data_IF_458033353622
#
_entry.id   IF_458033353622
#
_cell.length_a   1.000
_cell.length_b   1.000
_cell.length_c   1.000
_cell.angle_alpha   90.00
_cell.angle_beta   90.00
_cell.angle_gamma   90.00
#
_symmetry.space_group_name_H-M   'P 1'
#
loop_
_entity.id
_entity.type
_entity.pdbx_description
1 polymer ?
#
# COMPACT_ATOMS: atom_id res chain seq x y z
N UNK A 1 -16.29 2.96 20.73
CA UNK A 1 -16.49 1.41 20.45
C UNK A 1 -15.64 0.72 21.24
N UNK A 2 -15.12 -0.62 21.21
CA UNK A 2 -14.51 -1.32 21.88
C UNK A 2 -13.74 -1.72 20.70
N UNK A 3 -12.70 -2.44 20.90
CA UNK A 3 -11.74 -3.12 19.71
C UNK A 3 -12.96 -4.53 19.63
N UNK A 4 -13.86 -5.15 19.92
CA UNK A 4 -14.19 -6.26 20.03
C UNK A 4 -15.44 -6.27 19.04
N UNK A 5 -16.16 -4.95 19.21
CA UNK A 5 -17.03 -4.10 18.21
C UNK A 5 -16.52 -3.77 16.95
N UNK A 6 -15.86 -3.54 16.75
CA UNK A 6 -14.85 -3.01 15.64
C UNK A 6 -14.62 -3.95 14.79
N UNK A 7 -14.50 -5.44 15.33
CA UNK A 7 -13.93 -6.52 14.45
C UNK A 7 -14.77 -7.53 14.16
N UNK A 8 -16.08 -6.95 15.22
CA UNK A 8 -17.37 -8.02 15.11
C UNK A 8 -17.75 -6.57 13.65
N UNK A 9 -18.44 -5.36 13.83
CA UNK A 9 -18.59 -4.34 12.50
C UNK A 9 -17.89 -4.62 11.52
N UNK A 10 -16.08 -5.11 11.45
CA UNK A 10 -15.82 -5.14 9.99
C UNK A 10 -16.18 -6.95 9.56
N UNK A 11 -16.32 -7.76 10.54
CA UNK A 11 -16.91 -9.00 9.54
C UNK A 11 -18.12 -9.10 9.55
N UNK A 12 -19.23 -8.82 9.95
CA UNK A 12 -20.64 -8.74 9.72
C UNK A 12 -21.27 -7.28 8.71
N UNK A 13 -20.64 -6.43 8.69
CA UNK A 13 -21.19 -5.36 8.03
C UNK A 13 -20.34 -5.11 6.65
N UNK A 14 -19.01 -5.02 6.84
CA UNK A 14 -18.10 -4.42 5.96
C UNK A 14 -17.78 -2.99 5.58
N UNK A 15 -17.70 -2.68 4.42
CA UNK A 15 -17.40 -1.48 4.32
C UNK A 15 -18.77 -1.11 3.77
N UNK A 16 -18.94 0.66 4.20
CA UNK A 16 -19.91 1.00 3.87
C UNK A 16 -19.64 1.70 1.93
N UNK A 17 -20.30 0.71 0.92
CA UNK A 17 -20.13 1.32 -0.15
C UNK A 17 -20.12 2.83 -0.37
N UNK A 18 -21.47 3.13 0.22
CA UNK A 18 -21.69 4.38 -0.73
C UNK A 18 -20.88 6.13 0.17
N UNK A 19 -20.32 5.19 1.50
CA UNK A 19 -19.33 6.37 2.21
C UNK A 19 -17.99 5.99 1.17
N UNK A 20 -17.34 4.95 1.36
CA UNK A 20 -16.28 5.27 0.16
C UNK A 20 -16.55 5.70 -0.98
N UNK A 21 -17.76 5.12 -1.90
CA UNK A 21 -17.16 5.96 -3.10
C UNK A 21 -17.68 7.41 -2.94
N UNK A 22 -18.16 7.81 -2.29
CA UNK A 22 -17.89 9.45 -1.96
C UNK A 22 -16.69 9.92 -0.98
N UNK A 23 -16.00 9.44 -0.81
CA UNK A 23 -14.52 9.58 -0.31
C UNK A 23 -13.46 9.35 -1.39
N UNK A 24 -13.64 8.51 -2.23
CA UNK A 24 -12.82 7.98 -3.32
C UNK A 24 -12.91 9.23 -4.25
N UNK A 25 -14.41 9.21 -4.44
CA UNK A 25 -14.71 10.30 -5.64
C UNK A 25 -14.14 11.97 -5.00
N UNK A 26 -13.88 12.00 -4.18
CA UNK A 26 -13.54 13.61 -3.70
C UNK A 26 -12.26 13.42 -3.73
N UNK A 27 -11.87 12.22 -2.88
CA UNK A 27 -10.51 12.46 -2.38
C UNK A 27 -9.29 11.90 -3.70
N UNK A 28 -9.55 11.17 -4.44
CA UNK A 28 -8.86 10.58 -5.36
C UNK A 28 -8.03 11.64 -6.67
N UNK A 29 -9.24 12.37 -6.85
CA UNK A 29 -8.75 13.87 -7.83
C UNK A 29 -7.84 14.07 -6.91
N UNK A 30 -8.18 14.71 -5.69
CA UNK A 30 -8.06 15.70 -4.92
C UNK A 30 -6.15 15.46 -4.71
N UNK A 31 -5.91 14.17 -4.24
CA UNK A 31 -4.69 13.51 -3.83
C UNK A 31 -4.04 13.19 -4.91
N UNK A 32 -4.40 12.63 -6.50
CA UNK A 32 -3.84 12.68 -8.13
C UNK A 32 -3.23 13.77 -8.08
N UNK A 33 -4.51 15.09 -7.79
CA UNK A 33 -3.31 16.48 -8.02
C UNK A 33 -2.32 16.69 -7.56
N UNK A 34 -2.62 17.30 -5.77
CA UNK A 34 -1.66 17.57 -4.96
C UNK A 34 -0.56 16.50 -4.89
N UNK A 35 -0.79 15.34 -4.87
CA UNK A 35 0.62 14.20 -4.86
C UNK A 35 1.32 14.17 -6.31
N UNK A 36 0.54 14.19 -7.19
CA UNK A 36 1.15 14.23 -8.80
C UNK A 36 0.77 12.44 -8.54
N UNK A 37 -0.09 11.90 -8.41
CA UNK A 37 -0.25 10.79 -8.11
C UNK A 37 0.69 9.87 -9.06
N UNK A 38 1.23 9.02 -9.19
CA UNK A 38 1.10 8.41 -10.61
C UNK A 38 1.10 6.75 -10.08
N UNK A 39 0.38 5.75 -10.78
CA UNK A 39 -0.36 4.42 -10.54
C UNK A 39 0.08 3.85 -12.18
N UNK A 40 0.54 2.55 -11.87
CA UNK A 40 1.03 1.48 -12.52
C UNK A 40 0.64 -0.10 -11.92
N UNK A 41 0.18 -0.92 -13.26
CA UNK A 41 -0.39 -2.28 -12.95
C UNK A 41 -1.18 -2.36 -11.82
N UNK A 42 -2.34 -1.61 -11.96
CA UNK A 42 -3.57 -1.55 -11.26
C UNK A 42 -4.52 -2.83 -11.65
N UNK A 43 -4.49 -2.82 -12.69
CA UNK A 43 -5.26 -4.08 -13.73
C UNK A 43 -4.54 -5.19 -12.95
N UNK A 44 -3.54 -5.65 -12.36
CA UNK A 44 -2.92 -6.63 -11.81
C UNK A 44 -4.11 -7.21 -10.48
N UNK A 45 -4.63 -6.37 -10.05
CA UNK A 45 -5.48 -6.79 -8.55
C UNK A 45 -6.95 -7.24 -9.73
N UNK A 46 -7.31 -8.49 -9.30
CA UNK A 46 -8.40 -9.10 -9.43
C UNK A 46 -9.36 -8.66 -9.22
N UNK A 47 -10.73 -8.30 -10.07
CA UNK A 47 -11.91 -6.84 -9.71
C UNK A 47 -12.59 -8.37 -8.89
N UNK A 48 -12.68 -9.44 -8.55
CA UNK A 48 -13.40 -10.26 -7.57
C UNK A 48 -12.69 -11.08 -7.39
N UNK A 49 -13.40 -12.08 -6.02
CA UNK A 49 -12.75 -12.66 -5.05
C UNK A 49 -11.53 -12.33 -4.21
N UNK A 50 -11.28 -13.29 -3.34
CA UNK A 50 -10.21 -12.97 -2.56
C UNK A 50 -9.12 -12.68 -3.08
N UNK A 51 -8.37 -11.81 -2.36
CA UNK A 51 -6.81 -11.31 -2.84
C UNK A 51 -6.41 -10.20 -1.45
N UNK A 52 -4.84 -10.38 -1.68
CA UNK A 52 -4.26 -9.74 -0.74
C UNK A 52 -3.15 -8.72 -1.01
N UNK A 53 -3.34 -7.44 -1.14
CA UNK A 53 -2.26 -6.28 -2.13
C UNK A 53 -1.11 -6.70 -0.79
N UNK A 54 0.12 -6.54 -1.09
CA UNK A 54 1.21 -6.34 -0.03
C UNK A 54 2.13 -5.42 -0.68
N UNK A 55 2.18 -4.64 0.41
CA UNK A 55 2.96 -3.74 -0.02
C UNK A 55 4.49 -2.78 0.97
N UNK A 56 5.15 -2.29 0.77
CA UNK A 56 6.04 -1.99 1.83
C UNK A 56 5.37 -0.55 2.45
N UNK A 57 6.06 -0.18 3.66
CA UNK A 57 5.03 0.49 4.26
C UNK A 57 6.09 1.87 5.03
N UNK A 58 5.97 3.06 4.57
CA UNK A 58 6.32 4.56 4.70
C UNK A 58 5.73 5.46 5.39
N UNK A 59 4.16 5.43 4.92
CA UNK A 59 3.98 6.32 5.77
C UNK A 59 2.62 5.55 6.60
N UNK A 60 1.61 6.44 7.61
CA UNK A 60 0.30 6.54 7.90
C UNK A 60 -0.67 6.56 6.74
N UNK A 61 -0.41 6.95 5.50
CA UNK A 61 -1.00 7.21 4.34
C UNK A 61 -1.40 6.04 3.49
N UNK A 62 -0.47 5.10 3.75
CA UNK A 62 -0.27 3.95 2.56
C UNK A 62 -1.71 3.40 1.81
N UNK A 63 -2.33 3.21 3.25
CA UNK A 63 -3.72 2.73 3.12
C UNK A 63 -4.18 2.80 2.65
N UNK A 64 -4.72 4.62 2.49
CA UNK A 64 -5.08 5.02 1.89
C UNK A 64 -5.35 5.45 0.27
N UNK A 65 -4.00 5.38 0.61
CA UNK A 65 -3.41 5.65 -1.40
C UNK A 65 -3.87 4.19 -1.69
N UNK A 66 -3.46 2.99 -1.32
CA UNK A 66 -3.61 1.72 -1.80
C UNK A 66 -5.59 1.96 -2.30
N UNK A 67 -6.04 2.44 -1.37
CA UNK A 67 -7.61 2.10 -1.37
C UNK A 67 -8.19 3.39 -2.15
N UNK A 68 -7.07 4.83 -2.34
CA UNK A 68 -8.00 5.72 -3.43
C UNK A 68 -7.80 5.01 -4.86
N UNK A 69 -6.24 4.14 -4.97
CA UNK A 69 -5.87 4.05 -6.73
C UNK A 69 -6.40 2.95 -6.91
N UNK A 70 -6.91 1.69 -6.21
CA UNK A 70 -7.97 0.79 -6.96
C UNK A 70 -9.28 0.99 -6.75
N UNK A 71 -9.77 1.34 -8.50
CA UNK A 71 -11.04 1.75 -8.67
C UNK A 71 -12.42 1.17 -8.60
N UNK A 72 -12.18 -0.47 -8.81
CA UNK A 72 -13.38 -1.40 -8.91
C UNK A 72 -13.45 -1.92 -7.64
N UNK A 73 -12.97 -1.91 -6.44
CA UNK A 73 -12.79 -2.81 -5.11
C UNK A 73 -12.66 -2.05 -3.53
N UNK A 74 -13.08 -2.01 -2.69
CA UNK A 74 -12.76 -1.75 -1.44
C UNK A 74 -11.47 -2.77 -0.52
N UNK A 75 -10.88 -1.53 -0.59
CA UNK A 75 -9.92 -2.22 -0.08
C UNK A 75 -9.85 -2.38 1.95
N UNK A 76 -10.15 -3.12 1.98
CA UNK A 76 -9.61 -3.90 3.94
C UNK A 76 -8.24 -3.65 4.42
N UNK A 77 -8.03 -3.14 5.47
CA UNK A 77 -6.59 -2.70 5.68
C UNK A 77 -6.43 -2.86 7.52
N UNK A 78 -5.69 -3.28 8.52
CA UNK A 78 -5.10 -3.77 9.52
C UNK A 78 -4.68 -1.83 10.38
N UNK A 79 -5.49 -1.39 11.07
CA UNK A 79 -4.72 -0.04 11.69
C UNK A 79 -4.37 -0.11 12.86
N UNK A 80 -4.00 0.49 13.33
CA UNK A 80 -3.35 0.13 15.06
C UNK A 80 -4.65 0.10 16.31
N UNK A 81 -4.55 -0.42 17.52
CA UNK A 81 -6.18 -0.21 18.33
C UNK A 81 -6.12 0.94 18.83
N UNK A 82 -5.15 1.87 18.83
CA UNK A 82 -5.86 3.21 19.45
C UNK A 82 -6.31 4.00 18.56
N UNK A 83 -6.09 3.77 17.27
CA UNK A 83 -6.63 4.61 15.95
C UNK A 83 -8.50 4.25 16.43
N UNK A 84 -8.90 3.43 16.86
CA UNK A 84 -10.32 2.41 17.20
C UNK A 84 -11.06 3.07 18.38
N UNK A 85 -10.40 4.57 19.18
CA UNK A 85 -10.60 4.76 19.97
C UNK A 85 -11.77 5.89 19.87
N UNK A 86 -12.98 5.98 20.25
CA UNK A 86 -14.00 7.14 20.65
C UNK A 86 -15.06 7.12 18.64
N UNK A 87 -14.89 8.60 19.01
CA UNK A 87 -16.26 8.45 17.56
C UNK A 87 -15.55 7.82 16.39
N UNK A 88 -13.71 8.48 16.19
CA UNK A 88 -13.48 8.18 14.58
C UNK A 88 -13.39 6.72 14.49
N UNK A 89 -13.38 5.65 15.39
CA UNK A 89 -13.32 4.16 14.80
C UNK A 89 -14.55 4.04 14.11
N UNK A 90 -15.52 4.04 14.27
CA UNK A 90 -16.71 3.72 13.66
C UNK A 90 -16.78 4.36 11.86
N UNK A 91 -16.33 5.72 11.76
CA UNK A 91 -15.81 5.74 10.36
C UNK A 91 -14.94 5.23 10.02
N UNK A 92 -13.56 4.92 10.54
CA UNK A 92 -12.47 4.09 10.42
C UNK A 92 -12.84 2.61 9.50
N UNK A 93 -13.18 2.38 10.61
CA UNK A 93 -14.49 0.66 9.86
C UNK A 93 -14.75 0.92 8.74
N UNK A 94 -15.94 1.69 8.68
CA UNK A 94 -16.75 2.27 7.70
C UNK A 94 -15.61 2.44 6.55
N UNK A 95 -14.66 2.64 6.56
CA UNK A 95 -13.95 2.93 5.56
C UNK A 95 -12.88 1.30 4.96
N UNK A 96 -12.90 0.53 5.76
CA UNK A 96 -12.39 -0.74 5.51
C UNK A 96 -12.06 -0.87 6.44
N UNK A 97 -10.79 0.07 7.37
CA UNK A 97 -9.86 -0.69 8.56
C UNK A 97 -10.51 -1.74 9.88
N UNK A 98 -9.65 -2.31 10.07
CA UNK A 98 -10.26 -3.19 11.49
C UNK A 98 -8.99 -3.17 12.40
N UNK A 99 -8.75 -2.95 13.48
CA UNK A 99 -7.81 -3.12 14.62
C UNK A 99 -7.30 -3.88 14.69
N UNK A 100 -5.68 -3.89 15.20
CA UNK A 100 -4.23 -4.80 14.89
C UNK A 100 -3.62 -4.58 16.42
N UNK A 101 -3.40 -4.63 17.24
CA UNK A 101 -2.29 -5.20 18.13
C UNK A 101 -0.86 -5.25 17.62
N UNK A 102 -0.02 -4.24 17.21
CA UNK A 102 0.99 -4.86 16.81
C UNK A 102 2.26 -5.33 18.51
N UNK A 103 2.89 -6.24 17.16
CA UNK A 103 4.28 -6.61 17.96
C UNK A 103 3.92 -8.26 19.10
N UNK A 104 2.27 -8.02 18.86
CA UNK A 104 2.10 -9.48 19.50
C UNK A 104 0.60 -10.42 18.52
N UNK A 105 1.25 -11.25 18.80
CA UNK A 105 0.46 -12.36 17.78
C UNK A 105 -1.60 -11.99 18.23
N UNK A 106 -2.21 -11.17 17.07
CA UNK A 106 -3.70 -10.99 17.66
C UNK A 106 -4.17 -12.22 16.73
N UNK A 107 -4.99 -12.76 17.43
CA UNK A 107 -5.76 -13.90 16.90
C UNK A 107 -7.03 -13.13 16.47
N UNK A 108 -7.54 -12.14 16.89
CA UNK A 108 -8.94 -11.45 16.56
C UNK A 108 -8.73 -10.67 14.76
N UNK A 109 -7.65 -9.89 15.06
CA UNK A 109 -6.84 -9.33 13.63
C UNK A 109 -6.67 -10.68 12.81
N UNK A 110 -6.25 -11.67 13.34
CA UNK A 110 -6.21 -12.98 11.77
C UNK A 110 -7.61 -13.37 11.43
N UNK A 111 -8.64 -13.47 12.62
CA UNK A 111 -9.90 -13.98 12.46
C UNK A 111 -10.59 -12.95 11.67
N UNK A 112 -10.49 -11.76 11.90
CA UNK A 112 -11.02 -10.63 10.92
C UNK A 112 -10.25 -11.05 9.40
N UNK A 113 -9.50 -11.13 9.44
CA UNK A 113 -8.68 -10.73 8.03
C UNK A 113 -8.89 -12.45 7.00
N UNK A 114 -9.02 -13.64 7.72
CA UNK A 114 -9.89 -14.68 7.24
C UNK A 114 -11.25 -14.52 7.09
N UNK A 115 -11.74 -13.95 7.85
CA UNK A 115 -13.17 -13.60 6.78
C UNK A 115 -13.58 -13.19 6.35
N UNK A 116 -12.96 -11.70 6.38
CA UNK A 116 -12.44 -10.67 4.96
C UNK A 116 -12.33 -11.40 3.68
N UNK A 117 -11.56 -12.61 3.80
CA UNK A 117 -10.66 -13.04 2.80
C UNK A 117 -12.01 -14.24 2.39
N UNK A 118 -12.58 -15.22 3.54
CA UNK A 118 -13.41 -15.73 3.09
C UNK A 118 -14.96 -15.21 2.29
N UNK A 119 -15.45 -14.35 2.68
CA UNK A 119 -15.73 -13.86 1.76
C UNK A 119 -15.91 -12.57 0.62
N UNK A 120 -14.82 -13.16 0.04
CA UNK A 120 -14.00 -12.33 -1.06
C UNK A 120 -13.06 -11.37 -1.12
N UNK A 121 -13.34 -10.75 -0.44
CA UNK A 121 -12.50 -9.19 0.22
C UNK A 121 -11.07 -9.08 -0.27
N UNK A 122 -10.99 -7.88 -0.92
CA UNK A 122 -9.39 -7.51 -1.07
C UNK A 122 -8.81 -7.01 0.79
N UNK A 123 -7.41 -7.65 0.85
CA UNK A 123 -7.07 -7.15 2.33
C UNK A 123 -5.46 -6.62 1.75
N UNK A 124 -5.31 -5.12 2.58
CA UNK A 124 -4.16 -4.97 2.28
C UNK A 124 -3.07 -5.06 3.54
N UNK A 125 -2.04 -5.60 3.14
CA UNK A 125 -0.57 -5.94 4.51
C UNK A 125 0.84 -5.51 4.13
N UNK A 126 1.11 -5.24 5.47
CA UNK A 126 2.82 -4.20 5.37
C UNK A 126 3.32 -5.82 5.73
N UNK A 127 3.80 -6.13 4.93
CA UNK A 127 4.68 -7.47 5.41
C UNK A 127 6.13 -6.93 7.06
N UNK A 128 6.15 -5.87 6.53
CA UNK A 128 7.37 -5.05 7.53
C UNK A 128 6.51 -5.07 9.18
N UNK A 129 5.47 -5.07 8.98
CA UNK A 129 4.45 -4.84 10.51
C UNK A 129 4.60 -3.25 11.27
N UNK A 130 5.34 -2.74 10.60
CA UNK A 130 5.74 -1.30 11.05
C UNK A 130 6.12 -0.36 10.09
N UNK A 131 6.18 0.83 10.18
CA UNK A 131 6.69 2.21 8.90
C UNK A 131 8.19 2.02 9.39
N UNK A 132 9.28 1.98 7.95
CA UNK A 132 10.33 2.68 7.60
C UNK A 132 10.49 3.41 7.02
N UNK A 133 11.28 4.21 8.01
CA UNK A 133 10.96 5.88 7.70
C UNK A 133 12.18 6.35 7.03
N UNK A 134 12.77 5.96 6.82
CA UNK A 134 14.17 5.21 5.72
C UNK A 134 13.48 5.34 4.45
N UNK A 135 13.70 6.37 3.52
CA UNK A 135 13.08 6.80 2.17
C UNK A 135 13.99 5.72 1.27
N UNK A 136 14.88 5.60 1.15
CA UNK A 136 15.88 4.36 0.90
C UNK A 136 15.35 2.87 1.08
N UNK A 137 15.46 2.62 2.42
CA UNK A 137 15.13 1.42 2.87
C UNK A 137 13.83 0.76 2.61
N UNK A 138 14.06 -0.67 2.46
CA UNK A 138 13.01 -1.51 2.90
C UNK A 138 13.12 -2.56 4.59
N UNK A 139 12.24 -2.93 5.45
CA UNK A 139 12.31 -3.31 6.24
C UNK A 139 12.46 -5.00 6.50
N UNK A 140 12.69 -5.86 6.96
CA UNK A 140 12.17 -7.34 6.67
C UNK A 140 11.02 -7.93 6.81
N UNK A 141 10.47 -8.52 5.84
CA UNK A 141 9.00 -8.98 5.80
C UNK A 141 8.91 -10.40 6.49
N UNK A 142 7.84 -10.33 7.34
CA UNK A 142 7.34 -10.95 7.93
C UNK A 142 6.24 -11.93 7.57
N UNK A 143 6.18 -13.52 7.80
CA UNK A 143 5.54 -14.28 7.48
C UNK A 143 3.84 -14.21 7.52
N UNK A 144 3.43 -13.05 8.03
CA UNK A 144 1.84 -13.41 8.14
C UNK A 144 1.12 -13.34 6.57
N UNK A 145 1.18 -12.26 5.79
CA UNK A 145 0.94 -12.59 4.56
C UNK A 145 0.96 -13.88 3.85
N UNK A 146 2.09 -14.62 3.65
CA UNK A 146 2.08 -15.75 2.83
C UNK A 146 1.29 -17.14 3.88
N UNK A 147 1.24 -16.61 5.48
CA UNK A 147 0.08 -17.48 6.01
C UNK A 147 -1.28 -17.42 5.59
N UNK A 148 -1.61 -15.99 5.66
CA UNK A 148 -2.96 -15.79 5.30
C UNK A 148 -3.48 -16.63 4.06
N UNK A 149 -2.16 -16.13 2.68
CA UNK A 149 -2.72 -16.82 1.49
C UNK A 149 -2.72 -17.88 1.37
N UNK A 150 -1.98 -18.80 2.17
CA UNK A 150 -1.86 -20.09 2.36
C UNK A 150 -3.26 -20.79 2.86
N UNK A 151 -3.52 -20.04 3.82
CA UNK A 151 -4.92 -20.81 4.59
C UNK A 151 -6.23 -20.77 3.95
N UNK A 152 -5.86 -19.00 2.52
CA UNK A 152 -6.81 -19.35 1.98
C UNK A 152 -7.10 -19.11 0.93
N UNK A 153 -6.29 -19.73 0.00
CA UNK A 153 -5.90 -19.77 -1.28
C UNK A 153 -5.86 -18.21 -2.24
N UNK A 154 -5.76 -17.27 -1.28
CA UNK A 154 -5.91 -15.34 -1.92
C UNK A 154 -4.67 -15.28 -2.45
N UNK A 155 -4.58 -14.95 -3.62
CA UNK A 155 -3.46 -14.36 -4.46
C UNK A 155 -2.83 -13.16 -3.41
N UNK A 156 -1.17 -13.37 -3.69
CA UNK A 156 -1.02 -12.16 -3.16
C UNK A 156 -0.47 -11.68 -4.49
N UNK A 157 -0.35 -9.75 -4.45
CA UNK A 157 -0.66 -8.98 -4.97
C UNK A 157 0.81 -8.24 -4.61
N UNK A 158 2.11 -8.20 -5.31
CA UNK A 158 2.74 -7.36 -4.90
C UNK A 158 2.70 -5.97 -5.23
N UNK A 159 3.06 -4.96 -4.64
CA UNK A 159 2.69 -3.73 -4.67
C UNK A 159 4.11 -2.83 -3.94
N UNK A 160 4.26 -1.56 -4.55
CA UNK A 160 4.86 -0.92 -3.94
C UNK A 160 4.53 0.38 -4.30
N UNK A 161 5.15 1.24 -3.04
CA UNK A 161 4.71 2.81 -2.71
C UNK A 161 5.80 3.50 -2.32
N UNK A 162 6.02 4.33 -3.04
CA UNK A 162 7.09 5.69 -3.01
C UNK A 162 7.03 7.24 -2.87
N UNK A 163 7.36 8.02 -2.42
CA UNK A 163 6.82 9.55 -2.22
C UNK A 163 5.75 9.68 -1.03
N UNK A 164 5.97 8.49 -0.18
CA UNK A 164 4.58 8.55 1.23
C UNK A 164 5.37 9.12 2.43
N UNK A 165 6.93 9.21 2.42
CA UNK A 165 7.65 9.20 3.33
C UNK A 165 7.91 10.66 3.87
N UNK A 166 7.79 11.18 5.42
CA UNK A 166 8.13 12.56 5.56
C UNK A 166 6.84 13.28 4.54
N UNK A 167 5.54 12.49 4.71
CA UNK A 167 4.32 13.95 4.41
C UNK A 167 4.12 14.95 4.73
N UNK A 168 4.10 15.17 6.31
CA UNK A 168 3.64 15.77 6.85
C UNK A 168 5.25 16.59 7.91
N UNK A 169 5.18 17.20 7.46
CA UNK A 169 6.56 18.78 8.58
C UNK A 169 5.21 20.03 9.22
N UNK A 170 4.41 19.49 9.47
CA UNK A 170 3.48 20.19 9.88
C UNK A 170 2.43 19.74 9.90
N UNK A 171 0.81 21.06 10.05
CA UNK A 171 -0.36 20.02 10.36
C UNK A 171 -0.83 20.16 8.43
N UNK A 172 0.00 20.47 7.59
CA UNK A 172 -0.24 20.70 6.09
C UNK A 172 0.55 19.16 5.77
N UNK A 173 0.03 18.44 4.29
CA UNK A 173 1.16 17.17 4.00
C UNK A 173 2.08 18.36 3.08
N UNK A 174 3.17 17.85 2.86
CA UNK A 174 3.92 18.48 1.48
C UNK A 174 3.43 18.34 0.42
N UNK A 175 3.35 18.51 -1.10
CA UNK A 175 3.07 18.23 -1.88
C UNK A 175 4.26 17.29 -2.40
N UNK A 176 4.53 16.45 -2.49
CA UNK A 176 5.22 15.39 -2.87
C UNK A 176 4.49 14.15 -3.87
N UNK A 177 5.67 13.80 -5.16
CA UNK A 177 5.34 12.89 -6.06
C UNK A 177 4.86 11.82 -5.11
N UNK A 178 4.15 10.73 -5.07
CA UNK A 178 3.69 9.66 -4.48
C UNK A 178 3.42 8.92 -5.55
N UNK A 179 4.36 7.56 -5.56
CA UNK A 179 4.11 6.39 -6.92
C UNK A 179 3.60 5.45 -6.35
N UNK A 180 2.78 4.48 -7.09
CA UNK A 180 1.96 3.06 -6.73
C UNK A 180 2.22 2.13 -7.63
N UNK A 181 2.56 1.05 -7.85
CA UNK A 181 2.82 -0.11 -8.75
C UNK A 181 2.56 -0.86 -8.13
N UNK A 182 1.81 -1.99 -8.45
CA UNK A 182 1.21 -3.04 -8.62
C UNK A 182 1.56 -4.10 -9.99
N UNK A 183 2.23 -5.49 -9.08
CA UNK A 183 2.62 -6.71 -10.05
C UNK A 183 1.80 -7.57 -10.13
N UNK A 184 2.26 -8.58 -11.06
CA UNK A 184 1.35 -9.52 -11.28
C UNK A 184 0.95 -10.67 -10.01
N UNK A 185 -0.01 -11.25 -9.75
CA UNK A 185 -0.55 -11.60 -8.71
C UNK A 185 0.41 -12.89 -8.79
N UNK A 186 0.77 -13.12 -7.00
CA UNK A 186 1.31 -14.65 -7.34
C UNK A 186 0.66 -15.51 -6.76
N UNK A 187 -0.22 -16.53 -7.28
CA UNK A 187 -0.61 -17.81 -6.77
C UNK A 187 -0.29 -19.09 -5.95
N UNK A 188 -0.57 -18.66 -5.16
CA UNK A 188 -0.28 -19.66 -3.90
C UNK A 188 -0.92 -21.19 -3.88
N UNK A 189 -1.68 -21.53 -4.33
CA UNK A 189 -2.97 -22.47 -4.76
C UNK A 189 -2.12 -23.90 -5.40
N UNK A 190 -1.09 -23.28 -5.26
CA UNK A 190 -0.38 -24.54 -5.76
C UNK A 190 1.05 -24.49 -5.21
N UNK A 191 1.44 -24.36 -4.08
CA UNK A 191 2.46 -24.07 -3.07
C UNK A 191 2.10 -25.12 -2.27
N UNK A 192 2.92 -25.67 -1.97
CA UNK A 192 3.15 -26.70 -0.57
C UNK A 192 2.83 -26.33 0.71
N UNK A 193 1.73 -27.03 1.35
CA UNK A 193 1.62 -26.39 2.88
C UNK A 193 2.28 -27.21 3.86
N UNK A 194 3.82 -26.46 3.75
CA UNK A 194 4.57 -27.06 4.88
C UNK A 194 4.64 -25.80 5.85
N UNK A 195 5.19 -26.69 7.24
CA UNK A 195 4.94 -25.13 7.95
C UNK A 195 5.63 -24.09 7.95
N UNK A 196 7.02 -24.18 6.89
CA UNK A 196 8.10 -23.17 6.17
C UNK A 196 7.66 -22.40 5.32
N UNK A 197 6.24 -23.42 4.32
CA UNK A 197 5.95 -22.38 3.73
C UNK A 197 5.44 -20.95 3.21
N UNK A 198 4.73 -20.76 4.33
CA UNK A 198 4.81 -18.72 4.42
C UNK A 198 5.67 -18.07 4.59
N UNK A 199 6.91 -18.78 5.31
CA UNK A 199 8.22 -17.78 5.14
C UNK A 199 8.75 -17.69 3.60
N UNK A 200 8.94 -18.77 2.92
CA UNK A 200 9.47 -19.59 1.58
C UNK A 200 8.88 -18.67 0.75
N UNK A 201 6.96 -18.41 0.91
CA UNK A 201 6.17 -17.53 0.18
C UNK A 201 6.31 -16.42 -0.05
N UNK A 202 6.86 -15.42 1.45
CA UNK A 202 7.36 -13.99 1.24
C UNK A 202 8.90 -13.53 1.37
N UNK A 203 9.62 -14.40 1.74
CA UNK A 203 11.20 -14.28 1.82
C UNK A 203 11.63 -14.40 -0.18
N UNK A 204 11.09 -15.47 -0.88
CA UNK A 204 11.85 -15.95 -2.02
C UNK A 204 10.70 -15.52 -3.55
N UNK A 205 9.48 -15.17 -2.95
CA UNK A 205 8.34 -14.93 -3.95
C UNK A 205 8.14 -13.37 -4.06
N UNK A 206 7.23 -12.75 -2.84
CA UNK A 206 7.00 -11.87 -2.49
C UNK A 206 7.55 -10.73 -2.52
N UNK A 207 8.70 -10.67 -1.56
CA UNK A 207 9.35 -9.66 -1.12
C UNK A 207 10.28 -9.13 -2.35
N UNK A 208 10.95 -10.02 -3.08
CA UNK A 208 11.54 -9.62 -4.23
C UNK A 208 10.52 -9.28 -5.12
N UNK A 209 9.77 -9.32 -5.42
CA UNK A 209 8.71 -8.42 -6.29
C UNK A 209 8.18 -7.24 -6.18
N UNK A 210 8.26 -6.91 -4.53
CA UNK A 210 8.09 -5.72 -3.98
C UNK A 210 9.12 -4.91 -4.00
N UNK A 211 10.72 -5.40 -3.56
CA UNK A 211 11.82 -4.91 -3.73
C UNK A 211 12.03 -4.47 -5.02
N UNK A 212 11.71 -5.58 -6.06
CA UNK A 212 11.88 -4.85 -7.89
C UNK A 212 11.42 -3.42 -7.79
N UNK A 213 9.92 -3.65 -7.28
CA UNK A 213 9.05 -2.72 -7.64
C UNK A 213 9.49 -1.24 -7.38
N UNK A 214 9.80 -1.63 -6.12
CA UNK A 214 10.49 -0.18 -5.39
C UNK A 214 11.59 0.39 -6.05
N UNK A 215 12.51 -0.68 -6.13
CA UNK A 215 14.06 -0.18 -6.80
C UNK A 215 13.73 0.51 -8.43
N UNK A 216 12.33 -0.01 -9.23
CA UNK A 216 12.29 0.71 -10.10
C UNK A 216 11.31 1.55 -10.02
N UNK A 217 10.67 2.34 -8.96
CA UNK A 217 9.74 3.51 -8.91
C UNK A 217 10.67 4.47 -8.54
N UNK A 218 11.80 4.23 -7.67
CA UNK A 218 13.01 5.16 -7.64
C UNK A 218 13.82 5.51 -8.21
N UNK A 219 14.34 4.72 -9.54
CA UNK A 219 15.24 4.54 -10.49
C UNK A 219 14.55 5.63 -11.78
N UNK A 220 13.20 5.80 -11.36
CA UNK A 220 12.84 6.49 -12.84
C UNK A 220 12.99 7.98 -12.85
N UNK A 221 14.43 8.78 -13.36
CA UNK A 221 14.81 9.86 -13.67
C UNK A 221 13.64 10.91 -13.48
N UNK A 222 12.99 11.82 -12.25
CA UNK A 222 11.86 12.67 -13.10
C UNK A 222 12.71 13.74 -14.46
N UNK A 223 11.45 13.36 -14.97
CA UNK A 223 12.10 14.14 -16.83
C UNK A 223 12.25 15.48 -16.70
N UNK A 224 12.02 15.98 -15.59
CA UNK A 224 12.59 17.26 -15.14
C UNK A 224 14.29 18.04 -15.21
N UNK A 225 14.76 17.02 -14.57
CA UNK A 225 16.20 16.84 -14.46
C UNK A 225 17.11 16.57 -15.53
N UNK A 226 16.02 15.79 -16.14
CA UNK A 226 17.27 15.47 -17.76
C UNK A 226 17.15 16.62 -18.65
N UNK A 227 15.76 17.10 -18.46
CA UNK A 227 15.56 18.24 -19.33
C UNK A 227 16.73 19.54 -19.01
N UNK A 228 16.64 19.95 -17.91
CA UNK A 228 17.98 20.83 -16.99
C UNK A 228 18.83 20.71 -17.44
N UNK A 229 19.42 19.41 -17.00
CA UNK A 229 21.03 19.13 -17.67
C UNK A 229 21.31 19.10 -19.36
N UNK A 230 19.85 18.75 -19.68
CA UNK A 230 20.06 19.37 -21.26
C UNK A 230 20.50 20.87 -22.08
N UNK A 231 19.86 21.42 -20.73
CA UNK A 231 19.37 22.84 -20.96
C UNK A 231 20.63 23.25 -20.54
N UNK A 232 21.21 22.58 -19.73
CA UNK A 232 22.79 23.79 -19.11
C UNK A 232 24.14 23.00 -19.56
N UNK A 233 23.74 22.01 -20.30
CA UNK A 233 25.57 21.63 -21.73
C UNK A 233 24.94 22.90 -23.01
N UNK A 234 24.16 23.34 -23.53
CA UNK A 234 23.48 24.23 -24.79
C UNK A 234 24.16 25.17 -24.02
N UNK A 235 23.72 25.95 -22.51
CA UNK A 235 24.54 27.29 -22.37
C UNK A 235 25.67 27.45 -22.03
N UNK A 236 26.80 26.65 -21.43
CA UNK A 236 28.22 26.61 -21.59
C UNK A 236 28.75 26.88 -22.51
N UNK A 237 28.15 26.29 -24.01
CA UNK A 237 29.01 26.28 -25.22
C UNK A 237 28.37 28.00 -25.97
N UNK A 238 27.97 28.33 -25.78
CA UNK A 238 26.93 29.69 -26.06
C UNK A 238 28.18 30.73 -25.19
N UNK A 239 28.62 31.10 -24.44
CA UNK A 239 29.29 31.82 -23.09
C UNK A 239 30.40 31.74 -23.81
N UNK A 240 31.33 30.33 -24.36
CA UNK A 240 32.57 30.42 -24.65
C UNK A 240 32.89 30.88 -26.06
N UNK A 241 31.78 30.77 -26.90
CA UNK A 241 32.42 31.37 -28.52
C UNK A 241 32.13 32.69 -28.00
N UNK A 242 31.73 34.04 -27.26
CA UNK A 242 31.99 34.95 -27.31
C UNK A 242 32.82 35.56 -26.51
N UNK A 243 33.67 35.19 -25.86
CA UNK A 243 34.84 35.55 -25.33
C UNK A 243 36.42 35.30 -26.54
N UNK A 244 36.06 34.98 -27.31
CA UNK A 244 37.01 34.85 -28.47
C UNK A 244 36.94 35.95 -29.69
N UNK A 245 36.67 36.85 -29.14
CA UNK A 245 36.75 38.33 -30.62
C UNK A 245 37.06 40.09 -29.77
#
# INVERSE_FOLDING_TARGET
MTNEEAHRLAREKGVSRPLYALVRGVLRPLFRLYFRMHVSGVEHVPDEGPAIVTANHKSFWDSFFLGLVIPHRHLRFMGKTELFEGRRARLLVRLGAFPVRRGESDADALETAREILRQGGLLALFPEGTRIRDPDELGDPKRGAGRLALESGAPLVPAAITGSDHLFAGPVPKPKRVQVAFSEPLPVDQLASTPDAAGEVVEHMLWPEVESEFRRLRSRPTLIAAGLTALGIGGGLLVRRRRRR
#
